data_IF_954520896850
#
_entry.id   IF_954520896850
#
_cell.length_a   1.000
_cell.length_b   1.000
_cell.length_c   1.000
_cell.angle_alpha   90.00
_cell.angle_beta   90.00
_cell.angle_gamma   90.00
#
_symmetry.space_group_name_H-M   'P 1'
#
loop_
_entity.id
_entity.type
_entity.pdbx_description
1 polymer ?
#
# COMPACT_ATOMS: atom_id res chain seq x y z
N UNK A 1 -3.89 -20.40 -0.19
CA UNK A 1 -4.59 -20.98 0.37
C UNK A 1 -3.83 -21.38 1.61
N UNK A 2 -1.99 -21.25 1.58
CA UNK A 2 -1.26 -21.72 1.96
C UNK A 2 -1.16 -20.69 3.30
N UNK A 3 -1.16 -19.24 3.06
CA UNK A 3 -1.55 -18.26 4.02
C UNK A 3 -2.25 -18.46 5.54
N UNK A 4 -3.25 -18.89 5.00
CA UNK A 4 -4.69 -19.09 5.99
C UNK A 4 -5.08 -19.76 6.99
N UNK A 5 -3.92 -21.64 6.39
CA UNK A 5 -3.36 -22.37 7.48
C UNK A 5 -2.31 -22.27 8.40
N UNK A 6 -1.07 -21.57 8.17
CA UNK A 6 -0.13 -21.14 8.57
C UNK A 6 -0.88 -20.05 9.80
N UNK A 7 -1.49 -19.37 9.21
CA UNK A 7 -1.83 -17.98 9.77
C UNK A 7 -3.13 -18.79 11.30
N UNK A 8 -3.82 -19.58 11.49
CA UNK A 8 -4.62 -19.96 12.14
C UNK A 8 -3.70 -21.55 12.82
N UNK A 9 -2.75 -22.03 12.44
CA UNK A 9 -2.05 -22.82 13.47
C UNK A 9 -1.09 -21.90 14.17
N UNK A 10 -0.68 -20.87 13.92
CA UNK A 10 0.39 -19.98 14.79
C UNK A 10 -0.57 -19.05 15.40
N UNK A 11 -2.02 -19.27 15.65
CA UNK A 11 -2.69 -18.19 16.65
C UNK A 11 -2.47 -16.33 15.97
N UNK A 12 -2.20 -16.41 14.54
CA UNK A 12 -1.53 -15.31 14.25
C UNK A 12 -2.96 -14.33 13.79
N UNK A 13 -3.79 -13.54 13.91
CA UNK A 13 -4.28 -12.36 13.15
C UNK A 13 -3.81 -11.84 11.45
N UNK A 14 -4.65 -12.17 10.91
CA UNK A 14 -4.43 -11.75 9.06
C UNK A 14 -5.70 -10.78 8.39
N UNK A 15 -5.04 -9.29 8.13
CA UNK A 15 -6.09 -8.85 7.51
C UNK A 15 -5.22 -8.48 6.11
N UNK A 16 -6.36 -9.07 5.16
CA UNK A 16 -6.04 -8.59 3.77
C UNK A 16 -6.46 -7.32 3.36
N UNK A 17 -6.09 -6.54 3.67
CA UNK A 17 -6.80 -5.11 2.94
C UNK A 17 -6.49 -4.37 1.33
N UNK A 18 -6.46 -5.29 0.65
CA UNK A 18 -6.40 -5.48 -1.08
C UNK A 18 -5.09 -4.68 -1.02
N UNK A 19 -4.19 -5.31 -1.77
CA UNK A 19 -2.49 -5.03 -2.97
C UNK A 19 -2.50 -3.88 -2.65
N UNK A 20 -3.34 -3.01 -3.88
CA UNK A 20 -3.62 -2.11 -4.00
C UNK A 20 -3.83 -0.95 -3.23
N UNK A 21 -4.53 -0.95 -2.17
CA UNK A 21 -4.88 -0.19 -0.73
C UNK A 21 -3.49 -0.42 -0.09
N UNK A 22 -3.04 -1.09 0.36
CA UNK A 22 -1.87 -0.98 0.74
C UNK A 22 -0.19 -0.65 0.15
N UNK A 23 -0.18 -0.12 -1.07
CA UNK A 23 0.36 0.14 -1.76
C UNK A 23 0.74 1.66 -2.14
N UNK A 24 -0.62 2.24 -1.68
CA UNK A 24 -0.70 3.47 -2.26
C UNK A 24 0.38 5.03 -1.20
N UNK A 25 0.20 4.36 0.09
CA UNK A 25 1.35 5.46 0.88
C UNK A 25 2.72 5.86 0.59
N UNK A 26 3.16 4.75 0.03
CA UNK A 26 4.47 4.51 -0.10
C UNK A 26 4.46 5.43 -1.33
N UNK A 27 3.65 5.26 -2.07
CA UNK A 27 4.22 6.19 -3.30
C UNK A 27 3.75 7.83 -3.30
N UNK A 28 2.61 8.42 -2.50
CA UNK A 28 2.12 9.48 -1.30
C UNK A 28 3.36 9.82 -1.21
N UNK A 29 4.41 8.99 0.23
CA UNK A 29 5.24 9.70 0.61
C UNK A 29 6.14 10.10 -0.22
N UNK A 30 6.54 9.46 -1.42
CA UNK A 30 7.69 9.78 -2.48
C UNK A 30 7.28 10.79 -3.43
N UNK A 31 6.05 11.53 -3.53
CA UNK A 31 5.37 12.65 -4.09
C UNK A 31 5.98 13.81 -2.59
N UNK A 32 5.75 14.19 -1.54
CA UNK A 32 5.65 14.43 -0.76
C UNK A 32 7.04 15.03 -0.81
N UNK A 33 8.19 13.57 -0.51
CA UNK A 33 9.49 13.80 -0.60
C UNK A 33 10.26 14.70 -1.85
N UNK A 34 9.71 14.43 -2.79
CA UNK A 34 10.17 15.59 -3.80
C UNK A 34 9.94 16.58 -4.03
N UNK A 35 8.58 16.89 -3.23
CA UNK A 35 7.97 18.09 -3.27
C UNK A 35 8.77 19.35 -2.20
N UNK A 36 9.11 18.20 -1.36
CA UNK A 36 9.78 19.18 0.11
C UNK A 36 11.16 19.82 -0.56
N UNK A 37 11.79 18.66 -0.81
CA UNK A 37 13.19 18.62 -1.04
C UNK A 37 13.86 19.41 -2.35
N UNK A 38 12.82 19.42 -3.54
CA UNK A 38 13.11 19.96 -4.92
C UNK A 38 12.17 21.06 -5.27
N UNK A 39 11.34 21.36 -4.48
CA UNK A 39 10.35 22.11 -5.02
C UNK A 39 9.22 21.72 -6.02
N UNK A 40 9.32 20.26 -6.82
CA UNK A 40 8.73 20.21 -7.77
C UNK A 40 7.02 19.93 -7.04
N UNK A 41 6.73 19.89 -8.33
CA UNK A 41 4.96 20.16 -8.28
C UNK A 41 4.29 18.62 -8.04
N UNK A 42 3.93 17.74 -7.38
CA UNK A 42 3.70 15.94 -7.72
C UNK A 42 1.97 16.09 -7.54
N UNK A 43 1.36 15.02 -8.36
CA UNK A 43 -0.05 14.50 -8.21
C UNK A 43 0.39 13.17 -8.11
N UNK A 44 -0.22 12.78 -7.33
CA UNK A 44 -1.03 11.60 -7.28
C UNK A 44 -2.58 10.88 -8.05
N UNK A 45 -2.17 10.07 -9.05
CA UNK A 45 -2.87 9.60 -10.19
C UNK A 45 -3.81 8.40 -9.39
N UNK A 46 -4.73 8.75 -9.08
CA UNK A 46 -5.71 6.93 -8.50
C UNK A 46 -6.54 6.46 -9.83
N UNK A 47 -5.59 5.42 -10.02
CA UNK A 47 -6.36 4.52 -10.89
C UNK A 47 -6.73 3.14 -10.55
N UNK A 48 -7.62 3.29 -9.80
CA UNK A 48 -8.11 1.59 -9.40
C UNK A 48 -8.17 0.61 -10.19
N UNK A 49 -7.55 -0.39 -10.52
CA UNK A 49 -7.21 -1.68 -11.11
C UNK A 49 -8.65 -2.93 -10.99
N UNK A 50 -9.51 -2.64 -9.47
CA UNK A 50 -10.54 -2.88 -8.93
C UNK A 50 -10.17 -4.55 -9.14
N UNK A 51 -9.01 -5.02 -8.04
CA UNK A 51 -8.84 -6.27 -7.32
C UNK A 51 -8.40 -6.12 -6.12
#
# INVERSE_FOLDING_TARGET
HSAYWTAREARIHVVFAGHYVTEKPGVKAVGRHLEEQSGLETVFLELPTGH
#
